data_IF_027672881112
#
_entry.id   IF_027672881112
#
_cell.length_a   1.000
_cell.length_b   1.000
_cell.length_c   1.000
_cell.angle_alpha   90.00
_cell.angle_beta   90.00
_cell.angle_gamma   90.00
#
_symmetry.space_group_name_H-M   'P 1'
#
loop_
_entity.id
_entity.type
_entity.pdbx_description
1 polymer ?
#
# COMPACT_ATOMS: atom_id res chain seq x y z
N UNK A 1 20.68 30.20 -29.85
CA UNK A 1 19.61 30.47 -29.29
C UNK A 1 18.76 29.76 -28.87
N UNK A 2 19.35 28.83 -27.54
CA UNK A 2 18.64 27.86 -26.87
C UNK A 2 17.20 28.19 -26.24
N UNK A 3 16.02 27.76 -26.80
CA UNK A 3 14.93 27.40 -25.80
C UNK A 3 14.89 26.66 -24.83
N UNK A 4 14.92 27.14 -23.31
CA UNK A 4 15.07 26.84 -22.25
C UNK A 4 12.83 26.00 -22.27
N UNK A 5 12.96 25.02 -22.30
CA UNK A 5 11.76 23.89 -21.90
C UNK A 5 11.13 24.78 -20.20
N UNK A 6 9.77 25.16 -20.44
CA UNK A 6 9.05 25.24 -18.91
C UNK A 6 9.28 24.38 -17.79
N UNK A 7 10.02 24.47 -16.59
CA UNK A 7 10.10 23.78 -15.96
C UNK A 7 8.96 23.65 -14.83
N UNK A 8 8.06 22.61 -15.43
CA UNK A 8 6.91 22.22 -14.67
C UNK A 8 6.96 21.29 -13.60
N UNK A 9 7.81 21.69 -12.73
CA UNK A 9 7.79 21.04 -11.18
C UNK A 9 6.67 21.56 -10.77
N UNK A 10 5.64 20.90 -10.83
CA UNK A 10 4.34 21.54 -10.24
C UNK A 10 4.30 21.17 -8.84
N UNK A 11 4.78 21.61 -7.25
CA UNK A 11 4.56 21.10 -6.54
C UNK A 11 4.10 19.81 -5.84
N UNK A 12 4.69 18.40 -5.46
CA UNK A 12 3.86 17.44 -5.23
C UNK A 12 3.56 17.55 -3.85
N UNK A 13 3.93 19.17 -3.33
CA UNK A 13 3.59 19.07 -1.89
C UNK A 13 2.09 19.20 -1.61
N UNK A 14 1.37 19.56 -1.91
CA UNK A 14 -0.62 19.12 -1.77
C UNK A 14 -1.28 18.50 -1.82
N UNK A 15 -0.75 16.70 -1.48
CA UNK A 15 -1.06 15.77 -1.92
C UNK A 15 -1.01 14.57 -0.74
N UNK A 16 -0.25 15.11 0.72
CA UNK A 16 -0.23 14.22 1.82
C UNK A 16 -1.52 14.87 2.87
N UNK A 17 -2.84 14.91 2.40
CA UNK A 17 -3.64 15.49 3.81
C UNK A 17 -3.99 14.60 4.59
N UNK A 18 -4.03 13.06 3.89
CA UNK A 18 -4.29 11.95 4.77
C UNK A 18 -3.21 10.59 4.66
N UNK A 19 -3.74 10.38 6.47
CA UNK A 19 -2.85 9.00 6.85
C UNK A 19 -3.20 8.27 5.54
N UNK A 20 -2.06 7.03 5.21
CA UNK A 20 -2.16 6.10 4.11
C UNK A 20 -2.47 5.04 4.45
N UNK A 21 -2.80 3.89 4.04
CA UNK A 21 -2.53 2.63 4.43
C UNK A 21 -1.66 2.11 3.08
N UNK A 22 -0.76 1.61 3.79
CA UNK A 22 -0.11 0.44 3.02
C UNK A 22 0.42 -1.25 3.36
N UNK A 23 0.09 -1.97 2.50
CA UNK A 23 0.02 -3.30 2.61
C UNK A 23 1.11 -4.04 1.86
N UNK A 24 1.86 -5.02 2.52
CA UNK A 24 2.33 -6.33 1.44
C UNK A 24 1.90 -7.80 1.40
N UNK A 25 1.39 -7.99 0.97
CA UNK A 25 0.67 -9.67 1.09
C UNK A 25 1.30 -10.54 0.38
N UNK A 26 1.96 -11.36 1.03
CA UNK A 26 2.28 -12.48 0.91
C UNK A 26 1.58 -13.97 0.56
N UNK A 27 1.90 -14.97 0.61
CA UNK A 27 0.74 -16.29 0.76
C UNK A 27 0.87 -16.40 2.27
N UNK A 28 1.63 -16.26 3.42
CA UNK A 28 1.29 -16.50 4.40
C UNK A 28 0.92 -15.33 5.14
N UNK A 29 1.27 -14.31 4.76
CA UNK A 29 1.57 -13.07 6.10
C UNK A 29 1.36 -11.79 5.16
N UNK A 30 0.18 -11.32 5.70
CA UNK A 30 0.07 -9.84 5.32
C UNK A 30 0.99 -8.36 6.09
N UNK A 31 1.47 -7.85 5.59
CA UNK A 31 2.15 -6.94 6.56
C UNK A 31 1.45 -5.63 6.07
N UNK A 32 1.10 -5.02 7.42
CA UNK A 32 0.57 -3.67 7.18
C UNK A 32 1.32 -2.59 7.59
N UNK A 33 1.47 -1.03 7.25
CA UNK A 33 1.66 -0.12 8.12
C UNK A 33 0.65 0.93 7.17
N UNK A 34 0.77 2.59 8.24
CA UNK A 34 0.62 3.67 7.89
C UNK A 34 1.31 4.57 7.62
N UNK A 35 1.35 5.66 6.11
CA UNK A 35 2.31 6.49 5.71
C UNK A 35 1.62 7.75 6.31
N UNK A 36 2.10 8.29 7.79
CA UNK A 36 1.29 9.80 8.45
C UNK A 36 2.05 10.77 8.37
N UNK A 37 2.99 10.45 7.04
CA UNK A 37 3.74 11.84 6.87
C UNK A 37 4.55 11.32 5.42
N UNK A 38 4.61 12.43 3.76
CA UNK A 38 5.93 11.34 3.21
C UNK A 38 6.99 10.50 3.63
N UNK A 39 6.85 9.30 3.53
CA UNK A 39 8.33 8.46 4.17
C UNK A 39 8.03 8.06 5.78
N UNK A 40 7.15 8.95 6.19
CA UNK A 40 6.67 8.66 7.40
C UNK A 40 6.08 7.40 8.32
N UNK A 41 6.76 6.19 8.13
CA UNK A 41 5.94 5.26 8.50
C UNK A 41 5.69 4.54 10.01
N UNK A 42 4.38 4.44 10.30
CA UNK A 42 3.88 4.49 11.57
C UNK A 42 3.28 2.71 11.83
N UNK A 43 2.91 2.09 13.03
CA UNK A 43 1.69 0.92 13.09
C UNK A 43 2.07 0.05 12.49
N UNK A 44 3.09 -0.68 11.94
CA UNK A 44 4.01 -1.97 11.22
C UNK A 44 2.89 -2.64 12.18
N UNK A 45 2.30 -3.51 11.69
CA UNK A 45 1.75 -4.88 12.26
C UNK A 45 1.73 -6.04 10.89
N UNK A 46 2.08 -7.30 11.22
CA UNK A 46 1.93 -8.31 10.80
C UNK A 46 0.54 -9.52 11.08
N UNK A 47 -0.29 -9.87 9.68
CA UNK A 47 -1.20 -10.57 10.23
C UNK A 47 -1.25 -11.81 9.51
N UNK A 48 -1.22 -13.11 10.40
CA UNK A 48 -1.37 -14.08 9.31
C UNK A 48 -2.55 -14.27 8.35
N UNK A 49 -2.48 -14.46 7.43
CA UNK A 49 -3.41 -14.70 6.00
C UNK A 49 -4.32 -15.88 6.38
N UNK A 50 -4.20 -16.74 7.11
CA UNK A 50 -5.24 -17.58 7.61
C UNK A 50 -6.11 -17.48 8.43
N UNK A 51 -5.46 -16.34 9.37
CA UNK A 51 -6.22 -15.68 10.54
C UNK A 51 -7.83 -14.74 10.06
N UNK A 52 -8.34 -14.66 8.81
CA UNK A 52 -8.71 -13.76 7.97
C UNK A 52 -9.32 -14.41 7.07
N UNK A 53 -10.92 -15.06 6.67
CA UNK A 53 -11.49 -15.09 5.37
C UNK A 53 -11.03 -14.59 4.10
N UNK A 54 -10.98 -13.56 3.93
CA UNK A 54 -10.76 -12.68 3.53
C UNK A 54 -9.76 -10.97 3.25
N UNK A 55 -9.03 -10.81 2.58
CA UNK A 55 -8.02 -9.74 2.59
C UNK A 55 -9.36 -8.06 3.29
N UNK A 56 -10.16 -8.29 3.26
CA UNK A 56 -10.92 -6.88 3.17
C UNK A 56 -11.21 -7.70 5.28
N UNK A 57 -11.65 -8.25 5.69
CA UNK A 57 -11.39 -8.51 6.44
C UNK A 57 -10.07 -8.60 7.85
N UNK A 58 -8.81 -8.92 6.91
CA UNK A 58 -7.42 -8.19 7.63
C UNK A 58 -7.47 -7.26 7.22
N UNK A 59 -7.50 -6.74 6.71
CA UNK A 59 -7.67 -4.30 6.39
C UNK A 59 -8.15 -4.28 7.84
N UNK A 60 -10.04 -4.38 7.45
CA UNK A 60 -10.72 -4.08 8.80
C UNK A 60 -10.53 -4.62 10.14
N UNK A 61 -9.20 -5.53 10.56
CA UNK A 61 -8.62 -5.87 11.65
C UNK A 61 -7.68 -5.26 11.64
N UNK A 62 -6.45 -4.67 11.19
CA UNK A 62 -5.22 -3.77 11.12
C UNK A 62 -6.02 -2.64 11.55
N UNK A 63 -7.00 -1.80 11.04
CA UNK A 63 -7.75 -0.82 11.30
C UNK A 63 -8.22 -0.70 12.46
N UNK A 64 -9.05 -1.92 12.76
CA UNK A 64 -9.84 -1.63 14.35
C UNK A 64 -8.51 -1.74 15.29
N UNK A 65 -7.16 -1.98 15.11
CA UNK A 65 -6.40 -1.93 16.12
C UNK A 65 -6.32 -0.42 17.12
N UNK A 66 -6.20 -0.56 18.49
CA UNK A 66 -6.15 0.74 18.95
C UNK A 66 -5.05 2.10 18.74
N UNK A 67 -4.14 1.11 18.80
CA UNK A 67 -2.63 1.84 18.03
C UNK A 67 -2.82 2.27 16.22
N UNK A 68 -3.71 1.48 15.60
CA UNK A 68 -3.76 2.29 14.24
C UNK A 68 -5.27 3.18 13.96
N UNK A 69 -6.16 2.89 14.25
CA UNK A 69 -7.96 4.13 14.82
C UNK A 69 -7.22 5.15 15.20
N UNK A 70 -5.66 5.44 16.16
CA UNK A 70 -5.41 6.40 16.70
C UNK A 70 -5.27 8.00 15.84
N UNK A 71 -4.62 7.25 14.35
CA UNK A 71 -3.93 8.08 13.65
C UNK A 71 -5.41 8.71 12.32
N UNK A 72 -6.74 8.38 13.24
CA UNK A 72 -8.34 8.84 12.59
C UNK A 72 -7.83 7.94 11.25
N UNK A 73 -9.39 8.47 10.59
CA UNK A 73 -9.77 7.97 9.37
C UNK A 73 -8.65 7.71 7.93
N UNK A 74 -8.59 6.25 7.72
CA UNK A 74 -7.82 6.03 6.07
C UNK A 74 -8.65 5.92 5.31
N UNK A 75 -8.79 7.02 4.26
CA UNK A 75 -8.84 7.14 2.91
C UNK A 75 -8.25 6.68 1.79
N UNK A 76 -6.83 6.34 2.10
CA UNK A 76 -6.31 6.01 1.01
C UNK A 76 -5.11 4.32 1.17
N UNK A 77 -5.05 3.50 0.24
CA UNK A 77 -4.21 2.71 0.37
C UNK A 77 -3.64 1.96 -0.87
N UNK A 78 -2.55 1.64 -0.35
CA UNK A 78 -1.55 1.19 -1.37
C UNK A 78 -0.82 -0.33 -1.17
N UNK A 79 -1.95 -1.52 -2.07
CA UNK A 79 -1.57 -3.14 -1.45
C UNK A 79 -0.04 -3.60 -2.53
N UNK A 80 0.65 -4.00 -2.21
CA UNK A 80 1.60 -5.01 -2.91
C UNK A 80 1.14 -6.28 -2.89
N UNK A 81 1.02 -6.93 -3.88
CA UNK A 81 0.54 -8.42 -3.87
C UNK A 81 1.44 -9.39 -4.51
N UNK A 82 2.00 -10.83 -3.86
CA UNK A 82 2.88 -11.59 -4.18
C UNK A 82 1.91 -12.93 -6.09
N UNK A 83 1.13 -11.63 -6.71
CA UNK A 83 0.52 -12.55 -7.50
C UNK A 83 0.77 -10.82 -9.08
N UNK A 84 0.52 -11.57 -10.36
CA UNK A 84 -0.01 -10.69 -11.70
C UNK A 84 -1.18 -10.07 -11.08
N UNK A 85 -1.36 -8.83 -11.43
CA UNK A 85 -2.28 -8.22 -11.19
C UNK A 85 -2.44 -7.38 -12.27
N UNK A 86 -3.72 -8.08 -13.43
CA UNK A 86 -4.71 -7.48 -14.32
C UNK A 86 -6.00 -7.24 -14.67
N UNK A 87 -6.53 -6.07 -14.78
CA UNK A 87 -7.51 -6.13 -14.29
C UNK A 87 -8.20 -5.77 -13.27
N UNK A 88 -9.34 -5.80 -12.53
CA UNK A 88 -9.85 -5.83 -11.45
C UNK A 88 -10.40 -6.75 -10.79
N UNK A 89 -9.97 -7.76 -11.01
CA UNK A 89 -9.93 -9.10 -10.53
C UNK A 89 -8.22 -9.67 -10.40
N UNK A 90 -8.36 -9.70 -8.97
CA UNK A 90 -6.85 -10.74 -8.33
C UNK A 90 -7.49 -12.09 -7.63
N UNK A 91 -6.74 -12.90 -7.90
CA UNK A 91 -6.34 -13.91 -7.08
C UNK A 91 -5.12 -14.46 -7.01
N UNK A 92 -5.06 -14.96 -5.55
CA UNK A 92 -4.15 -15.29 -4.94
C UNK A 92 -3.54 -16.95 -5.35
N UNK A 93 -2.60 -16.84 -5.87
CA UNK A 93 -1.80 -18.27 -6.29
C UNK A 93 -1.34 -19.14 -5.26
N UNK A 94 -0.69 -17.92 -3.77
CA UNK A 94 -0.28 -18.66 -2.70
C UNK A 94 -1.08 -18.84 -1.64
N UNK A 95 -2.55 -18.16 -1.88
CA UNK A 95 -3.37 -18.01 -0.41
C UNK A 95 -5.24 -18.41 -0.92
N UNK A 96 -5.75 -18.73 -0.75
CA UNK A 96 -7.04 -18.94 -1.09
C UNK A 96 -7.92 -17.49 -1.41
N UNK A 97 -7.50 -16.34 -0.96
CA UNK A 97 -8.10 -14.72 -1.42
C UNK A 97 -8.35 -14.54 -2.83
N UNK A 98 -9.24 -14.35 -3.14
CA UNK A 98 -9.92 -13.47 -4.26
C UNK A 98 -10.72 -12.06 -4.01
N UNK A 99 -10.64 -11.31 -4.94
CA UNK A 99 -11.04 -10.04 -4.72
C UNK A 99 -11.43 -9.83 -6.08
N UNK A 100 -12.21 -8.40 -6.18
CA UNK A 100 -12.34 -7.28 -6.82
C UNK A 100 -11.17 -6.36 -6.35
N UNK A 101 -10.65 -5.30 -7.28
CA UNK A 101 -10.07 -4.39 -6.48
C UNK A 101 -11.08 -3.07 -6.05
N UNK A 102 -12.02 -3.26 -7.48
CA UNK A 102 -13.09 -2.02 -7.02
C UNK A 102 -14.12 -2.54 -5.67
N UNK A 103 -14.21 -3.47 -5.66
CA UNK A 103 -15.04 -4.02 -4.43
C UNK A 103 -14.64 -3.74 -3.15
N UNK A 104 -13.47 -4.20 -3.29
CA UNK A 104 -12.45 -4.39 -2.02
C UNK A 104 -12.38 -2.55 -1.99
N UNK A 105 -12.21 -1.57 -2.43
CA UNK A 105 -12.10 -0.18 -2.50
C UNK A 105 -13.23 0.53 -1.41
N UNK A 106 -15.05 -0.35 -1.95
CA UNK A 106 -16.30 0.18 -1.92
C UNK A 106 -15.80 -0.18 -0.82
N UNK A 107 -16.15 -1.59 -0.02
CA UNK A 107 -16.10 -2.26 1.02
C UNK A 107 -14.88 -1.61 2.41
N UNK A 108 -14.32 -1.07 1.95
CA UNK A 108 -13.15 -0.87 2.63
C UNK A 108 -13.17 0.82 3.37
N UNK A 109 -14.02 1.36 2.28
CA UNK A 109 -14.27 2.79 2.42
C UNK A 109 -12.90 3.41 1.61
N UNK A 110 -12.12 3.29 0.86
CA UNK A 110 -11.34 4.00 0.65
C UNK A 110 -11.83 4.64 -0.47
N UNK A 111 -11.36 6.01 -1.01
CA UNK A 111 -11.02 6.83 -1.74
C UNK A 111 -10.10 6.28 -3.34
N UNK A 112 -9.07 6.07 -2.76
CA UNK A 112 -8.74 5.53 -3.91
C UNK A 112 -7.50 4.11 -3.00
N UNK A 113 -7.80 2.95 -3.71
CA UNK A 113 -6.83 1.79 -3.93
C UNK A 113 -6.20 1.22 -5.04
N UNK A 114 -4.92 1.56 -4.60
CA UNK A 114 -3.63 0.97 -5.37
C UNK A 114 -3.41 -0.58 -5.43
N UNK A 115 -3.96 -1.44 -6.30
CA UNK A 115 -3.18 -2.90 -6.04
C UNK A 115 -2.12 -3.27 -6.93
N UNK A 116 -0.90 -3.17 -6.95
CA UNK A 116 0.41 -4.10 -7.80
C UNK A 116 0.56 -5.02 -7.47
N UNK A 117 1.49 -5.50 -8.29
CA UNK A 117 2.67 -6.39 -7.90
C UNK A 117 3.65 -5.97 -6.84
N UNK A 118 3.66 -7.25 -5.97
CA UNK A 118 4.95 -7.05 -5.60
C UNK A 118 6.44 -6.54 -6.15
N UNK A 119 6.88 -6.93 -7.32
CA UNK A 119 7.87 -6.80 -7.77
C UNK A 119 8.43 -5.04 -8.57
N UNK A 120 6.93 -4.83 -8.80
CA UNK A 120 6.65 -3.27 -9.41
C UNK A 120 6.72 -2.70 -8.25
N UNK A 121 6.07 -2.77 -7.08
CA UNK A 121 6.40 -2.01 -5.74
C UNK A 121 7.78 -2.10 -5.19
N UNK A 122 8.74 -2.93 -5.59
CA UNK A 122 9.90 -2.98 -4.62
C UNK A 122 10.78 -2.48 -5.99
N UNK A 123 10.27 -2.51 -7.45
CA UNK A 123 11.30 -1.28 -8.48
C UNK A 123 10.65 0.34 -7.96
N UNK A 124 9.78 0.51 -7.70
CA UNK A 124 9.41 2.00 -7.57
C UNK A 124 9.81 2.42 -6.33
N UNK A 125 10.29 1.31 -4.62
CA UNK A 125 10.56 2.19 -3.61
C UNK A 125 12.12 2.51 -3.89
N UNK A 126 12.76 1.34 -4.77
CA UNK A 126 14.39 1.78 -5.25
C UNK A 126 14.97 3.26 -4.93
N UNK A 127 14.42 4.38 -6.25
CA UNK A 127 14.73 5.52 -6.15
C UNK A 127 14.40 6.01 -4.71
N UNK A 128 13.76 5.87 -3.58
CA UNK A 128 13.67 6.21 -2.96
C UNK A 128 14.57 5.76 -1.49
N UNK A 129 15.27 4.90 -1.78
CA UNK A 129 15.70 4.82 -0.40
C UNK A 129 17.61 4.71 -0.29
N UNK A 130 17.66 5.75 0.54
CA UNK A 130 18.84 6.10 1.00
C UNK A 130 20.33 5.63 0.92
N UNK A 131 21.34 6.27 1.39
CA UNK A 131 22.60 5.31 1.43
C UNK A 131 22.64 4.24 2.60
N UNK A 132 21.98 4.73 3.51
CA UNK A 132 22.19 3.68 4.61
C UNK A 132 20.89 2.54 4.43
N UNK A 133 20.32 2.59 3.16
CA UNK A 133 19.39 1.42 2.76
C UNK A 133 20.37 0.25 2.06
N UNK A 134 21.29 0.82 1.71
CA UNK A 134 22.06 0.22 0.85
C UNK A 134 23.55 -0.34 0.77
N UNK A 135 23.75 -1.63 0.74
CA UNK A 135 25.05 -2.26 1.11
C UNK A 135 25.89 -2.70 -0.30
N UNK A 136 27.10 -2.03 -0.98
CA UNK A 136 27.72 -2.14 -1.73
C UNK A 136 28.39 -3.62 -1.85
N UNK A 137 27.98 -4.76 -2.89
CA UNK A 137 28.42 -6.17 -3.09
C UNK A 137 29.42 -6.02 -3.31
#
# INVERSE_FOLDING_TARGET
MTASLPDTAGSIAGRFDTVRLLADVGGTNARFALETAPGRFEAVQVLGCADHATLGDAIRTYLALPSVAAFGQVRHAAIAIANPVDGDQVRMTNHHWQFSIEALRQEAGFDILLVVNDFYALARSLPHLGGGDKVQV
#
